data_IF_742582439939
#
_entry.id   IF_742582439939
#
_cell.length_a   1.000
_cell.length_b   1.000
_cell.length_c   1.000
_cell.angle_alpha   90.00
_cell.angle_beta   90.00
_cell.angle_gamma   90.00
#
_symmetry.space_group_name_H-M   'P 1'
#
loop_
_entity.id
_entity.type
_entity.pdbx_description
1 polymer ?
#
# COMPACT_ATOMS: atom_id res chain seq x y z
N UNK A 1 -5.59 -18.13 24.22
CA UNK A 1 -7.03 -18.33 22.69
C UNK A 1 -6.25 -17.49 21.95
N UNK A 2 -5.50 -16.97 20.85
CA UNK A 2 -6.13 -16.07 20.06
C UNK A 2 -7.35 -15.43 19.46
N UNK A 3 -8.10 -15.00 19.60
CA UNK A 3 -9.66 -14.48 18.95
C UNK A 3 -8.76 -14.71 17.47
N UNK A 4 -9.58 -15.37 16.61
CA UNK A 4 -9.90 -16.02 15.31
C UNK A 4 -10.40 -14.20 14.69
N UNK A 5 -10.07 -13.32 14.39
CA UNK A 5 -10.64 -12.37 13.77
C UNK A 5 -10.73 -12.38 12.50
N UNK A 6 -11.67 -12.37 11.88
CA UNK A 6 -11.88 -12.31 10.58
C UNK A 6 -11.29 -11.36 9.49
N UNK A 7 -10.83 -11.95 8.59
CA UNK A 7 -9.94 -11.25 8.00
C UNK A 7 -10.20 -10.70 6.58
N UNK A 8 -10.82 -10.85 5.87
CA UNK A 8 -12.05 -10.32 5.04
C UNK A 8 -12.36 -8.89 5.28
N UNK A 9 -12.50 -8.43 4.28
CA UNK A 9 -12.67 -6.78 4.15
C UNK A 9 -13.78 -6.85 2.92
N UNK A 10 -14.42 -5.89 2.58
CA UNK A 10 -15.29 -5.22 3.85
C UNK A 10 -16.21 -6.41 4.76
N UNK A 11 -16.70 -6.45 5.72
CA UNK A 11 -17.64 -6.87 6.77
C UNK A 11 -18.60 -6.04 6.22
N UNK A 12 -19.53 -5.22 7.21
CA UNK A 12 -20.10 -4.54 8.03
C UNK A 12 -20.80 -3.24 7.14
N UNK A 13 -19.99 -2.78 6.44
CA UNK A 13 -20.33 -2.04 5.10
C UNK A 13 -21.00 -2.19 4.01
N UNK A 14 -20.91 -3.18 3.63
CA UNK A 14 -21.63 -3.70 2.70
C UNK A 14 -22.58 -4.96 2.83
N UNK A 15 -23.60 -4.79 1.86
CA UNK A 15 -24.88 -5.46 1.68
C UNK A 15 -24.95 -6.43 1.46
N UNK A 16 -25.33 -7.91 1.02
CA UNK A 16 -25.18 -9.27 0.02
C UNK A 16 -25.12 -9.24 -0.99
N UNK A 17 -25.44 -8.10 -1.38
CA UNK A 17 -25.10 -7.69 -2.95
C UNK A 17 -23.63 -7.19 -3.32
N UNK A 18 -23.13 -6.89 -2.63
CA UNK A 18 -21.41 -6.42 -2.78
C UNK A 18 -22.09 -4.88 -2.65
N UNK A 19 -22.87 -4.00 -2.27
CA UNK A 19 -23.03 -2.52 -2.36
C UNK A 19 -22.80 -2.24 -0.99
N UNK A 20 -22.26 -0.81 -1.28
CA UNK A 20 -21.86 -0.02 0.35
C UNK A 20 -23.02 0.34 0.50
N UNK A 21 -23.14 0.00 1.80
CA UNK A 21 -24.59 0.55 2.83
C UNK A 21 -24.18 1.54 3.60
N UNK A 22 -22.99 1.62 4.05
CA UNK A 22 -22.15 2.60 5.26
C UNK A 22 -21.04 3.02 4.20
N UNK A 23 -20.95 4.28 4.05
CA UNK A 23 -19.36 4.82 3.35
C UNK A 23 -18.27 5.14 4.62
N UNK A 24 -19.03 5.88 5.74
CA UNK A 24 -17.78 6.10 6.92
C UNK A 24 -17.37 4.49 7.54
N UNK A 25 -18.49 3.74 7.59
CA UNK A 25 -17.87 2.52 8.11
C UNK A 25 -16.87 1.66 7.77
N UNK A 26 -17.10 1.97 5.89
CA UNK A 26 -16.34 1.58 4.87
C UNK A 26 -15.17 1.75 4.87
N UNK A 27 -14.83 3.48 4.93
CA UNK A 27 -13.58 3.97 4.94
C UNK A 27 -12.92 3.34 6.62
N UNK A 28 -13.42 3.19 7.62
CA UNK A 28 -12.97 2.77 8.89
C UNK A 28 -12.18 1.66 8.95
N UNK A 29 -13.25 0.70 8.42
CA UNK A 29 -12.89 -0.57 7.41
C UNK A 29 -10.92 -0.72 6.86
N UNK A 30 -11.27 -0.13 6.02
CA UNK A 30 -10.60 -0.19 4.79
C UNK A 30 -9.43 0.43 4.95
N UNK A 31 -9.13 1.54 6.06
CA UNK A 31 -7.83 1.52 7.08
C UNK A 31 -7.66 1.46 7.99
N UNK A 32 -8.49 0.41 8.25
CA UNK A 32 -8.18 -0.72 9.08
C UNK A 32 -7.45 -1.50 8.64
N UNK A 33 -7.87 -2.31 7.35
CA UNK A 33 -7.71 -3.52 6.77
C UNK A 33 -6.12 -3.26 6.40
N UNK A 34 -5.79 -2.04 6.04
CA UNK A 34 -4.31 -1.37 5.13
C UNK A 34 -3.27 -1.14 6.17
N UNK A 35 -3.53 -0.80 7.41
CA UNK A 35 -3.01 -1.20 8.62
C UNK A 35 -2.85 -2.52 9.41
N UNK A 36 -3.48 -3.15 9.66
CA UNK A 36 -3.43 -4.72 9.97
C UNK A 36 -2.39 -5.53 9.30
N UNK A 37 -3.02 -4.83 8.05
CA UNK A 37 -2.59 -6.05 6.80
C UNK A 37 -1.08 -5.32 6.28
N UNK A 38 -0.72 -4.23 5.48
CA UNK A 38 0.51 -3.44 4.67
C UNK A 38 1.10 -3.01 6.16
N UNK A 39 0.53 -2.23 6.55
CA UNK A 39 1.43 -1.57 7.37
C UNK A 39 2.47 -2.23 8.81
N UNK A 40 1.29 -2.93 9.41
CA UNK A 40 1.66 -3.88 9.96
C UNK A 40 3.31 -5.08 9.88
N UNK A 41 2.49 -5.41 8.07
CA UNK A 41 4.23 -6.51 7.82
C UNK A 41 5.28 -5.42 7.69
N UNK A 42 4.76 -4.60 6.64
CA UNK A 42 5.98 -3.21 6.75
C UNK A 42 7.03 -3.12 7.79
N UNK A 43 6.36 -2.85 8.86
CA UNK A 43 6.73 -2.58 10.39
C UNK A 43 7.43 -3.86 10.55
N UNK A 44 6.63 -5.12 11.49
CA UNK A 44 7.28 -6.54 11.64
C UNK A 44 8.88 -6.46 10.49
N UNK A 45 8.77 -6.45 9.31
CA UNK A 45 9.85 -6.55 8.46
C UNK A 45 11.23 -5.64 8.65
N UNK A 46 10.98 -4.13 9.42
CA UNK A 46 11.91 -3.48 9.80
C UNK A 46 12.24 -3.77 11.20
N UNK A 47 11.66 -4.72 12.13
CA UNK A 47 11.69 -4.85 13.51
C UNK A 47 12.68 -6.30 13.29
N UNK A 48 12.47 -6.98 12.61
CA UNK A 48 13.82 -8.16 12.29
C UNK A 48 14.78 -8.04 11.86
N UNK A 49 14.95 -6.89 11.18
CA UNK A 49 15.87 -6.43 10.88
C UNK A 49 15.97 -6.82 8.99
N UNK A 50 15.26 -6.83 8.52
CA UNK A 50 15.27 -6.87 7.28
C UNK A 50 15.25 -5.52 6.38
N UNK A 51 16.70 -5.48 5.69
CA UNK A 51 16.77 -4.59 4.82
C UNK A 51 16.53 -3.70 3.49
N UNK A 52 16.15 -4.94 2.83
CA UNK A 52 15.80 -4.62 1.44
C UNK A 52 14.41 -4.73 1.25
N UNK A 53 13.56 -5.65 1.66
CA UNK A 53 12.35 -6.12 2.14
C UNK A 53 11.68 -4.94 1.74
N UNK A 54 11.36 -4.33 3.35
CA UNK A 54 10.20 -3.06 3.40
C UNK A 54 10.38 -2.11 2.75
N UNK A 55 11.59 -1.62 1.98
CA UNK A 55 11.53 -0.92 0.83
C UNK A 55 10.50 -1.43 -0.29
N UNK A 56 10.80 -2.70 -0.63
CA UNK A 56 9.98 -3.44 -2.04
C UNK A 56 8.50 -3.00 -1.37
N UNK A 57 7.99 -3.40 -0.04
CA UNK A 57 6.95 -3.70 0.51
C UNK A 57 6.08 -2.13 0.46
N UNK A 58 7.12 -1.04 0.89
CA UNK A 58 6.51 0.06 0.98
C UNK A 58 5.76 0.77 -0.67
N UNK A 59 7.18 0.25 -1.68
CA UNK A 59 6.97 0.30 -3.06
C UNK A 59 5.44 -0.07 -3.54
N UNK A 60 5.01 -1.42 -2.87
CA UNK A 60 3.94 -2.08 -3.27
C UNK A 60 3.19 -1.67 -2.75
N UNK A 61 2.79 -1.12 -1.37
CA UNK A 61 1.87 -0.04 -0.58
C UNK A 61 1.59 1.06 -1.69
N UNK A 62 2.74 1.90 -1.95
CA UNK A 62 2.63 2.61 -2.33
C UNK A 62 1.19 2.57 -3.83
N UNK A 63 1.84 1.41 -4.64
CA UNK A 63 1.23 0.99 -5.56
C UNK A 63 -0.61 0.96 -5.59
N UNK A 64 -0.73 -0.07 -4.74
CA UNK A 64 -1.72 -0.14 -4.32
C UNK A 64 -2.25 0.90 -4.01
N UNK A 65 -2.31 1.56 -3.08
CA UNK A 65 -2.67 3.49 -2.69
C UNK A 65 -2.78 4.30 -3.78
N UNK A 66 -2.14 4.06 -5.12
CA UNK A 66 -2.37 5.16 -6.38
C UNK A 66 -3.49 4.18 -6.97
N UNK A 67 -3.48 2.52 -7.18
CA UNK A 67 -4.49 2.25 -7.54
C UNK A 67 -6.36 2.63 -7.17
N UNK A 68 -6.34 2.84 -6.00
CA UNK A 68 -7.54 3.15 -5.22
C UNK A 68 -7.49 4.54 -5.38
N UNK A 69 -6.43 5.50 -5.44
CA UNK A 69 -6.69 6.82 -5.14
C UNK A 69 -7.10 7.43 -6.79
N UNK A 70 -6.87 6.76 -7.62
CA UNK A 70 -6.93 7.07 -9.41
C UNK A 70 -8.35 6.14 -9.79
N UNK A 71 -8.49 5.53 -8.86
CA UNK A 71 -9.84 5.15 -10.02
C UNK A 71 -9.50 3.23 -10.79
N UNK A 72 -8.66 2.86 -10.97
CA UNK A 72 -7.70 2.21 -11.73
C UNK A 72 -6.72 1.78 -11.29
N UNK A 73 -6.07 0.67 -12.46
CA UNK A 73 -4.94 0.38 -12.52
C UNK A 73 -3.76 1.16 -12.39
N UNK A 74 -2.48 0.77 -11.48
CA UNK A 74 -1.14 1.83 -11.43
C UNK A 74 -0.78 1.44 -12.69
N UNK A 75 0.09 3.42 -12.91
CA UNK A 75 0.57 3.25 -14.09
C UNK A 75 1.93 4.06 -13.98
N UNK A 76 2.97 4.18 -14.35
CA UNK A 76 4.13 5.40 -14.32
C UNK A 76 3.48 6.61 -13.81
N UNK A 77 2.71 7.23 -14.41
CA UNK A 77 1.95 9.17 -14.60
C UNK A 77 1.15 8.93 -13.06
N UNK A 78 0.43 7.67 -13.07
CA UNK A 78 -0.18 7.77 -11.63
C UNK A 78 0.34 7.72 -10.44
N UNK A 79 1.51 6.37 -10.29
CA UNK A 79 2.42 6.62 -9.35
C UNK A 79 2.85 7.94 -8.49
N UNK A 80 3.35 7.97 -9.82
CA UNK A 80 4.26 9.36 -9.66
C UNK A 80 3.39 10.70 -9.55
N UNK A 81 2.05 11.09 -9.97
CA UNK A 81 0.82 11.85 -9.66
C UNK A 81 0.63 11.62 -8.21
N UNK A 82 0.53 10.52 -7.62
CA UNK A 82 0.12 10.26 -6.40
C UNK A 82 1.61 10.44 -5.43
N UNK A 83 2.71 10.07 -5.44
CA UNK A 83 3.77 10.11 -5.01
C UNK A 83 3.56 12.10 -4.50
N UNK A 84 3.79 12.71 -5.59
CA UNK A 84 3.63 14.51 -5.63
C UNK A 84 2.64 15.17 -5.22
N UNK A 85 1.43 14.56 -4.80
CA UNK A 85 0.26 14.95 -4.28
C UNK A 85 0.39 14.31 -2.14
N UNK A 86 0.91 13.16 -2.39
CA UNK A 86 0.72 12.59 -0.61
C UNK A 86 2.33 12.68 0.05
N UNK A 87 3.24 12.61 -0.89
CA UNK A 87 4.69 12.45 -0.04
C UNK A 87 5.59 13.63 -0.06
N UNK A 88 5.60 14.67 0.72
CA UNK A 88 6.23 15.86 1.15
C UNK A 88 8.26 15.27 0.40
N UNK A 89 8.37 16.58 -0.42
CA UNK A 89 10.24 16.70 -0.67
C UNK A 89 10.92 15.07 -1.56
N UNK A 90 9.80 14.60 -1.79
CA UNK A 90 9.98 13.34 -2.98
C UNK A 90 9.77 13.56 -4.77
N UNK A 91 10.11 13.34 -5.46
CA UNK A 91 10.19 13.00 -6.57
C UNK A 91 9.40 12.18 -6.92
N UNK A 92 8.19 11.68 -7.86
CA UNK A 92 7.50 10.91 -7.92
C UNK A 92 7.99 9.58 -9.01
N UNK A 93 8.73 10.92 -9.72
CA UNK A 93 9.53 9.99 -10.97
C UNK A 93 10.28 9.18 -10.73
N UNK A 94 11.28 10.16 -9.63
CA UNK A 94 12.68 9.30 -8.94
C UNK A 94 11.91 7.94 -8.14
N UNK A 95 11.22 8.00 -7.62
CA UNK A 95 10.75 6.65 -6.78
C UNK A 95 10.19 6.30 -7.56
N UNK A 96 8.82 6.01 -8.51
CA UNK A 96 8.72 4.94 -9.40
C UNK A 96 9.67 4.27 -10.02
N UNK A 97 10.86 4.62 -10.45
CA UNK A 97 12.18 4.04 -11.41
C UNK A 97 12.98 3.50 -10.51
N UNK A 98 13.25 4.26 -9.33
CA UNK A 98 14.21 3.29 -8.33
C UNK A 98 13.88 2.40 -7.04
N UNK A 99 12.30 2.60 -7.03
CA UNK A 99 12.13 1.25 -5.98
C UNK A 99 10.67 0.76 -6.56
N UNK A 100 9.93 1.29 -7.12
CA UNK A 100 8.76 0.41 -8.40
C UNK A 100 9.34 -0.49 -9.50
N UNK A 101 10.09 0.21 -10.12
CA UNK A 101 10.86 -0.68 -11.27
C UNK A 101 12.11 -1.36 -10.55
N UNK A 102 13.14 -1.16 -9.95
CA UNK A 102 14.38 -1.43 -10.16
C UNK A 102 14.35 -2.53 -9.25
N UNK A 103 14.01 -1.75 -7.78
CA UNK A 103 14.05 -2.51 -6.32
C UNK A 103 12.79 -3.78 -6.38
N UNK A 104 11.92 -3.54 -7.44
CA UNK A 104 10.94 -4.87 -6.93
C UNK A 104 11.31 -5.70 -8.43
N UNK A 105 11.44 -5.54 -9.05
CA UNK A 105 11.93 -6.49 -10.23
C UNK A 105 13.29 -6.83 -10.41
N UNK A 106 13.65 -5.83 -9.67
CA UNK A 106 15.67 -6.61 -9.98
C UNK A 106 16.08 -6.78 -8.62
N UNK A 107 15.26 -6.81 -7.32
CA UNK A 107 16.30 -6.31 -5.90
C UNK A 107 17.49 -5.36 -6.25
N UNK A 108 17.60 -4.25 -6.77
CA UNK A 108 18.59 -3.32 -7.12
C UNK A 108 18.18 -1.93 -6.81
N UNK A 109 18.98 -1.28 -6.04
CA UNK A 109 18.30 0.15 -6.25
C UNK A 109 19.16 0.68 -7.44
N UNK A 110 18.06 1.59 -8.43
CA UNK A 110 18.77 2.30 -9.14
C UNK A 110 19.94 3.31 -9.44
N UNK A 111 20.85 3.86 -10.27
CA UNK A 111 21.51 4.89 -10.07
C UNK A 111 21.88 6.33 -9.54
N UNK A 112 20.66 6.71 -9.45
CA UNK A 112 20.28 7.72 -8.54
C UNK A 112 19.55 7.64 -7.26
N UNK A 113 19.62 7.08 -6.47
CA UNK A 113 18.77 6.33 -4.89
C UNK A 113 20.18 5.80 -4.13
N UNK A 114 20.49 5.23 -2.80
CA UNK A 114 21.32 5.20 -2.19
C UNK A 114 20.29 4.35 -0.70
N UNK A 115 19.92 3.49 -0.54
CA UNK A 115 19.18 2.58 0.46
C UNK A 115 20.38 2.70 1.90
N UNK A 116 19.71 2.94 3.17
CA UNK A 116 20.17 2.99 4.21
C UNK A 116 19.38 2.56 5.09
N UNK A 117 20.28 1.83 6.53
CA UNK A 117 19.13 1.96 7.86
C UNK A 117 19.77 2.34 9.13
N UNK A 118 21.03 2.88 9.12
CA UNK A 118 22.23 3.25 9.98
C UNK A 118 21.86 4.36 10.15
N UNK A 119 22.00 5.23 9.12
CA UNK A 119 22.02 6.96 9.27
C UNK A 119 20.64 7.85 8.99
N UNK A 120 19.81 7.96 9.55
CA UNK A 120 18.60 8.63 9.97
C UNK A 120 19.46 10.08 9.18
N UNK A 121 20.06 10.62 9.69
CA UNK A 121 20.52 12.37 9.89
C UNK A 121 20.36 12.09 8.04
N UNK A 122 21.29 11.28 6.98
CA UNK A 122 21.36 11.39 6.06
C UNK A 122 20.36 11.31 4.85
N UNK A 123 19.06 10.68 5.84
CA UNK A 123 18.17 10.84 4.26
C UNK A 123 17.40 12.44 4.02
N UNK A 124 17.58 12.02 2.68
CA UNK A 124 16.81 13.32 1.82
C UNK A 124 17.81 14.14 1.38
N UNK A 125 19.08 13.52 1.88
CA UNK A 125 20.37 13.84 1.30
C UNK A 125 20.13 13.73 -0.27
N UNK A 126 21.14 15.01 -0.92
CA UNK A 126 21.07 14.87 -2.25
C UNK A 126 22.87 15.09 -2.66
N UNK A 127 23.52 14.04 -3.05
CA UNK A 127 24.78 14.34 -3.87
C UNK A 127 24.85 15.15 -4.95
N UNK A 128 26.00 15.36 -5.45
CA UNK A 128 26.50 16.47 -6.37
C UNK A 128 25.71 16.15 -7.39
N UNK A 129 25.52 14.73 -7.87
CA UNK A 129 25.08 14.13 -9.20
C UNK A 129 23.76 13.62 -8.87
N UNK A 130 22.79 14.53 -8.09
CA UNK A 130 21.56 14.09 -7.56
C UNK A 130 21.18 12.89 -7.04
N UNK A 131 22.09 11.80 -6.97
CA UNK A 131 21.60 10.72 -5.92
C UNK A 131 21.01 10.72 -4.76
N UNK A 132 20.33 10.27 -4.47
CA UNK A 132 19.24 10.99 -2.72
C UNK A 132 19.47 9.77 -1.41
N UNK A 133 19.66 9.70 -0.76
CA UNK A 133 19.80 8.80 0.12
C UNK A 133 18.20 8.95 0.95
N UNK A 134 18.32 7.34 1.18
CA UNK A 134 16.81 7.12 1.81
C UNK A 134 16.89 6.38 2.87
N UNK A 135 17.25 6.75 4.02
CA UNK A 135 17.18 5.91 5.28
C UNK A 135 15.63 5.43 5.44
N UNK A 136 15.63 4.01 5.87
CA UNK A 136 14.33 3.09 5.95
C UNK A 136 13.22 3.51 7.10
N UNK A 137 13.90 3.89 8.30
CA UNK A 137 12.85 4.38 9.29
C UNK A 137 12.47 5.64 9.11
N UNK A 138 13.11 6.77 8.61
CA UNK A 138 12.45 8.17 7.84
C UNK A 138 11.62 7.12 6.59
N UNK A 139 11.85 6.80 5.64
CA UNK A 139 11.02 6.57 4.47
C UNK A 139 9.88 5.92 4.94
N UNK A 140 9.86 4.66 6.03
CA UNK A 140 8.68 4.50 6.46
C UNK A 140 7.62 5.41 7.22
N UNK A 141 8.23 6.11 8.12
CA UNK A 141 7.96 7.72 8.85
C UNK A 141 7.09 8.56 7.43
N UNK A 142 7.61 9.09 6.59
CA UNK A 142 7.03 9.55 5.87
C UNK A 142 6.29 8.49 4.64
N UNK A 143 6.01 7.22 4.34
CA UNK A 143 5.01 6.57 4.04
C UNK A 143 3.64 6.81 4.66
N UNK A 144 3.51 6.43 6.19
CA UNK A 144 2.39 6.62 7.12
C UNK A 144 2.22 8.11 6.95
N UNK A 145 3.04 9.20 7.07
CA UNK A 145 2.53 10.73 6.59
C UNK A 145 1.80 10.66 5.55
N UNK A 146 2.27 9.78 4.53
CA UNK A 146 1.67 9.75 3.31
C UNK A 146 0.05 9.18 2.97
N UNK A 147 0.43 8.12 3.86
CA UNK A 147 -0.98 7.09 3.94
C UNK A 147 -1.98 8.00 4.72
N UNK A 148 -1.38 8.79 5.82
CA UNK A 148 -2.37 9.08 6.55
C UNK A 148 -3.31 10.70 5.70
N UNK A 149 -2.38 11.36 5.27
CA UNK A 149 -2.86 12.37 4.09
C UNK A 149 -3.58 12.22 3.02
N UNK A 150 -3.51 10.85 2.24
CA UNK A 150 -4.59 10.23 1.79
C UNK A 150 -5.82 9.76 1.83
N UNK A 151 -6.10 8.63 3.36
CA UNK A 151 -7.07 9.05 4.02
C UNK A 151 -8.15 10.04 4.63
N UNK A 152 -7.25 11.17 4.92
CA UNK A 152 -8.11 12.60 5.28
C UNK A 152 -8.91 13.31 3.90
N UNK A 153 -7.74 12.84 2.58
CA UNK A 153 -8.89 12.99 1.42
C UNK A 153 -9.59 12.49 1.34
N UNK A 154 -9.51 11.10 1.08
CA UNK A 154 -10.29 10.13 0.91
C UNK A 154 -12.00 10.52 1.42
N UNK A 155 -12.18 11.04 2.92
CA UNK A 155 -13.30 11.86 3.75
C UNK A 155 -13.34 12.83 3.10
N UNK A 156 -12.59 13.59 2.45
CA UNK A 156 -12.79 15.06 2.26
C UNK A 156 -13.36 15.48 0.78
N UNK A 157 -13.12 14.53 -0.46
CA UNK A 157 -12.87 14.35 -1.45
C UNK A 157 -13.57 13.94 -2.40
N UNK A 158 -15.33 14.10 -2.87
CA UNK A 158 -16.03 13.23 -3.40
C UNK A 158 -15.65 12.27 -4.54
N UNK A 159 -14.17 12.57 -5.27
CA UNK A 159 -13.84 12.61 -6.56
C UNK A 159 -12.96 11.04 -6.41
N UNK A 160 -11.87 11.58 -5.07
CA UNK A 160 -11.13 10.77 -4.76
C UNK A 160 -12.05 8.99 -3.85
N UNK A 161 -13.00 9.49 -3.46
CA UNK A 161 -14.38 8.36 -2.60
C UNK A 161 -14.54 7.94 -4.07
N UNK A 162 -15.11 8.80 -5.16
CA UNK A 162 -15.57 7.61 -6.34
C UNK A 162 -15.16 6.94 -6.72
N UNK A 163 -13.47 7.65 -6.74
CA UNK A 163 -12.34 6.49 -7.41
C UNK A 163 -11.74 5.39 -6.78
N UNK A 164 -12.15 5.58 -5.56
CA UNK A 164 -11.91 4.30 -4.70
C UNK A 164 -12.89 3.11 -4.67
N UNK A 165 -14.10 3.98 -4.75
CA UNK A 165 -15.48 2.78 -4.97
C UNK A 165 -15.51 1.89 -6.25
N UNK A 166 -15.00 3.02 -7.70
CA UNK A 166 -14.98 2.57 -8.53
C UNK A 166 -13.57 0.94 -8.57
N UNK A 167 -13.01 1.10 -8.13
CA UNK A 167 -11.25 0.72 -7.97
C UNK A 167 -11.88 -0.89 -7.17
N UNK A 168 -12.50 -0.64 -5.67
CA UNK A 168 -13.58 -1.39 -5.00
C UNK A 168 -13.76 -2.46 -5.90
N UNK A 169 -14.83 -1.69 -6.52
CA UNK A 169 -15.79 -2.96 -7.12
C UNK A 169 -15.24 -3.64 -8.37
N UNK A 170 -14.40 -2.90 -9.19
CA UNK A 170 -13.05 -3.33 -10.23
C UNK A 170 -12.65 -4.58 -9.72
N UNK A 171 -12.26 -4.47 -8.65
CA UNK A 171 -11.00 -5.44 -8.03
C UNK A 171 -11.78 -6.53 -7.14
N UNK A 172 -13.02 -6.48 -6.88
CA UNK A 172 -13.17 -7.67 -5.76
C UNK A 172 -13.26 -6.83 -4.16
N UNK A 173 -13.30 -8.17 -3.68
CA UNK A 173 -13.17 -8.02 -2.03
C UNK A 173 -11.98 -8.50 -1.96
N UNK A 174 -11.11 -7.88 -1.00
CA UNK A 174 -9.72 -7.48 -0.68
C UNK A 174 -9.70 -9.20 0.47
N UNK A 175 -9.51 -9.69 0.16
CA UNK A 175 -9.57 -11.29 1.20
C UNK A 175 -7.99 -11.80 1.15
N UNK A 176 -7.67 -12.03 2.92
CA UNK A 176 -6.95 -12.88 3.08
C UNK A 176 -7.55 -14.08 3.67
N UNK A 177 -7.85 -15.15 2.39
CA UNK A 177 -8.23 -16.27 2.45
C UNK A 177 -7.20 -17.04 3.72
N UNK A 178 -8.10 -17.64 4.70
CA UNK A 178 -7.39 -18.05 5.80
C UNK A 178 -7.15 -19.99 5.23
N UNK A 179 -6.29 -20.55 5.56
CA UNK A 179 -6.19 -21.88 5.61
C UNK A 179 -7.49 -22.78 5.33
N UNK A 180 -8.59 -22.38 6.47
CA UNK A 180 -9.76 -23.16 6.37
C UNK A 180 -10.88 -22.89 5.24
N UNK A 181 -10.81 -21.37 4.97
CA UNK A 181 -11.32 -21.17 3.83
C UNK A 181 -10.95 -21.40 2.18
N UNK A 182 -9.89 -21.58 2.29
CA UNK A 182 -9.14 -22.27 1.28
C UNK A 182 -9.30 -23.47 1.16
N UNK A 183 -9.28 -24.59 1.81
CA UNK A 183 -10.15 -26.21 2.38
C UNK A 183 -10.92 -25.84 1.86
N UNK A 184 -12.37 -25.21 2.00
CA UNK A 184 -13.75 -25.08 1.78
C UNK A 184 -13.94 -24.92 0.04
N UNK A 185 -13.09 -23.83 -0.47
CA UNK A 185 -13.02 -23.64 -1.41
C UNK A 185 -12.52 -24.86 -2.49
N UNK A 186 -11.56 -25.72 -1.89
CA UNK A 186 -10.61 -26.74 -2.60
C UNK A 186 -11.85 -28.03 -2.76
N UNK A 187 -12.54 -28.24 -1.55
CA UNK A 187 -13.29 -29.17 -1.30
C UNK A 187 -14.96 -29.16 -2.67
N UNK A 188 -15.05 -27.36 -2.57
CA UNK A 188 -16.13 -27.35 -3.81
C UNK A 188 -15.70 -27.21 -5.07
N UNK A 189 -14.87 -27.11 -5.48
CA UNK A 189 -13.77 -27.04 -6.85
C UNK A 189 -14.05 -28.59 -7.07
N UNK A 190 -13.53 -29.60 -6.63
CA UNK A 190 -13.57 -30.48 -6.63
C UNK A 190 -14.26 -32.11 -6.64
N UNK A 191 -15.78 -31.18 -6.55
CA UNK A 191 -17.12 -31.76 -6.47
C UNK A 191 -17.76 -30.89 -7.95
N UNK A 192 -17.08 -30.35 -8.63
CA UNK A 192 -17.56 -29.70 -10.05
C UNK A 192 -17.93 -31.18 -11.02
N UNK A 193 -18.94 -31.86 -11.03
CA UNK A 193 -18.49 -33.20 -12.61
C UNK A 193 -18.20 -32.45 -13.75
#
# INVERSE_FOLDING_TARGET
MREKRSTSFPHQSMNDAGEIVDVQLWFDEFERYFDERIVHEIATAIEVGLQTAPYILISCAIDFLTTFWAGANSTRARYRDFVNAFFAGYDGESLYRELRCRMVHNHTVGETAIICWDEPDLHGCTSGDGTVVLNLEQFFQDFIEAKNKYFAALRTSPEVLQNQIARFNDMGVLSSIDGEDVRRWVAQVRHRP
#
